data_IF_864956850075
#
_entry.id   IF_864956850075
#
_cell.length_a   1.000
_cell.length_b   1.000
_cell.length_c   1.000
_cell.angle_alpha   90.00
_cell.angle_beta   90.00
_cell.angle_gamma   90.00
#
_symmetry.space_group_name_H-M   'P 1'
#
loop_
_entity.id
_entity.type
_entity.pdbx_description
1 polymer ?
#
# COMPACT_ATOMS: atom_id res chain seq x y z
N UNK A 1 25.73 8.03 11.63
CA UNK A 1 24.78 7.07 11.03
C UNK A 1 23.48 6.59 11.18
N UNK A 2 22.81 7.05 12.72
CA UNK A 2 21.16 7.11 13.00
C UNK A 2 20.67 8.14 12.04
N UNK A 3 21.03 9.64 11.81
CA UNK A 3 20.32 10.31 11.15
C UNK A 3 19.71 10.47 9.85
N UNK A 4 20.98 9.22 8.97
CA UNK A 4 20.67 9.04 7.44
C UNK A 4 19.35 8.14 7.62
N UNK A 5 19.47 6.72 8.78
CA UNK A 5 18.41 5.78 8.27
C UNK A 5 17.10 6.64 8.86
N UNK A 6 17.20 7.64 9.81
CA UNK A 6 16.08 7.92 10.17
C UNK A 6 14.77 8.43 8.72
N UNK A 7 15.85 9.40 8.16
CA UNK A 7 15.03 10.10 6.94
C UNK A 7 14.91 9.27 5.92
N UNK A 8 16.18 7.88 5.83
CA UNK A 8 15.21 6.89 5.01
C UNK A 8 13.90 6.49 5.32
N UNK A 9 13.62 5.89 6.31
CA UNK A 9 12.56 5.76 6.99
C UNK A 9 11.24 6.71 6.82
N UNK A 10 11.42 7.69 7.04
CA UNK A 10 10.56 9.01 6.96
C UNK A 10 10.06 9.23 5.14
N UNK A 11 11.03 8.83 4.74
CA UNK A 11 10.77 9.00 3.20
C UNK A 11 9.99 7.52 2.28
N UNK A 12 10.48 6.54 3.20
CA UNK A 12 9.45 5.36 2.78
C UNK A 12 7.73 5.48 3.21
N UNK A 13 8.13 5.59 4.55
CA UNK A 13 6.71 5.65 5.29
C UNK A 13 5.52 6.81 4.48
N UNK A 14 6.66 8.00 4.15
CA UNK A 14 5.56 9.02 3.42
C UNK A 14 5.13 8.23 1.99
N UNK A 15 6.26 7.65 1.13
CA UNK A 15 5.77 7.38 -0.16
C UNK A 15 5.04 6.13 0.14
N UNK A 16 4.93 5.71 0.65
CA UNK A 16 3.49 4.30 1.02
C UNK A 16 2.29 5.14 1.18
N UNK A 17 2.21 6.26 1.93
CA UNK A 17 1.15 7.08 1.98
C UNK A 17 0.40 7.52 1.11
N UNK A 18 1.40 7.83 0.57
CA UNK A 18 0.95 8.59 -1.07
C UNK A 18 0.92 8.09 -2.41
N UNK A 19 1.35 6.64 -2.04
CA UNK A 19 1.02 5.74 -3.02
C UNK A 19 -0.11 5.26 -3.23
N UNK A 20 -0.73 5.30 -1.92
CA UNK A 20 -2.15 5.00 -1.08
C UNK A 20 -3.11 6.01 -2.03
N UNK A 21 -2.90 7.31 -1.91
CA UNK A 21 -3.46 8.28 -2.30
C UNK A 21 -3.40 8.46 -3.66
N UNK A 22 -2.33 8.33 -4.07
CA UNK A 22 -3.06 8.10 -5.68
C UNK A 22 -3.45 7.07 -6.49
N UNK A 23 -3.28 6.45 -5.60
CA UNK A 23 -3.31 4.73 -6.72
C UNK A 23 -5.03 4.58 -6.06
N UNK A 24 -5.71 5.37 -5.12
CA UNK A 24 -6.93 5.45 -4.99
C UNK A 24 -7.43 6.96 -6.22
N UNK A 25 -6.76 7.27 -6.28
CA UNK A 25 -6.99 8.82 -7.10
C UNK A 25 -7.11 8.47 -8.74
N UNK A 26 -6.05 7.58 -9.07
CA UNK A 26 -5.92 7.27 -10.20
C UNK A 26 -6.90 6.09 -10.42
N UNK A 27 -7.02 5.13 -9.71
CA UNK A 27 -8.22 4.06 -9.83
C UNK A 27 -9.63 5.06 -10.30
N UNK A 28 -9.93 5.67 -9.26
CA UNK A 28 -11.13 6.49 -9.25
C UNK A 28 -11.15 7.40 -11.06
N UNK A 29 -10.41 7.95 -11.44
CA UNK A 29 -10.10 8.59 -12.70
C UNK A 29 -10.62 7.82 -13.75
N UNK A 30 -9.70 6.42 -13.41
CA UNK A 30 -9.63 5.57 -14.39
C UNK A 30 -10.83 4.53 -14.78
N UNK A 31 -11.39 4.26 -13.32
CA UNK A 31 -12.79 3.88 -13.17
C UNK A 31 -14.05 4.85 -13.87
N UNK A 32 -13.73 5.77 -13.67
CA UNK A 32 -14.96 6.92 -14.31
C UNK A 32 -14.81 6.75 -15.92
N UNK A 33 -13.53 7.27 -16.20
CA UNK A 33 -13.82 6.79 -17.93
C UNK A 33 -14.25 5.30 -18.33
N UNK A 34 -13.94 4.79 -17.98
CA UNK A 34 -14.46 3.29 -18.47
C UNK A 34 -15.84 3.21 -17.85
N UNK A 35 -16.53 3.97 -17.01
CA UNK A 35 -17.95 4.21 -16.62
C UNK A 35 -18.92 5.13 -17.53
N UNK A 36 -17.84 5.87 -17.85
CA UNK A 36 -18.20 6.57 -19.08
C UNK A 36 -18.49 5.85 -20.57
N UNK A 37 -17.62 4.94 -20.92
CA UNK A 37 -17.63 4.28 -22.30
C UNK A 37 -18.56 3.50 -21.81
N UNK A 38 -19.58 3.23 -21.50
CA UNK A 38 -20.69 1.85 -21.02
C UNK A 38 -20.04 0.40 -20.73
N UNK A 39 -18.90 0.43 -21.28
CA UNK A 39 -18.25 -1.09 -20.89
C UNK A 39 -18.70 -1.98 -19.77
N UNK A 40 -19.33 -1.45 -18.77
CA UNK A 40 -19.98 -1.93 -17.53
C UNK A 40 -21.12 -2.72 -17.88
N UNK A 41 -21.82 -1.85 -19.18
CA UNK A 41 -23.66 -2.67 -19.58
C UNK A 41 -24.62 -2.14 -18.52
N UNK A 42 -24.24 -1.37 -16.98
CA UNK A 42 -24.50 -1.78 -16.10
C UNK A 42 -25.46 -0.86 -15.60
N UNK A 43 -24.91 0.53 -16.38
CA UNK A 43 -26.05 1.63 -17.01
C UNK A 43 -26.86 1.60 -17.35
N UNK A 44 -26.96 0.75 -18.31
CA UNK A 44 -28.48 1.00 -18.92
C UNK A 44 -29.65 0.01 -18.10
N UNK A 45 -29.36 -0.62 -17.53
CA UNK A 45 -30.29 -1.48 -16.59
C UNK A 45 -30.69 -1.40 -15.05
N UNK A 46 -29.79 -0.06 -14.33
CA UNK A 46 -30.07 0.68 -13.32
C UNK A 46 -30.76 1.69 -13.79
N UNK A 47 -32.12 1.71 -13.57
CA UNK A 47 -32.89 3.02 -13.81
C UNK A 47 -33.17 4.05 -12.35
N UNK A 48 -31.85 4.17 -11.93
CA UNK A 48 -31.66 4.87 -10.86
C UNK A 48 -32.71 6.02 -11.38
N UNK A 49 -33.81 6.50 -10.30
CA UNK A 49 -34.45 7.08 -10.51
C UNK A 49 -33.68 8.97 -10.76
N UNK A 50 -32.51 9.21 -11.38
CA UNK A 50 -32.01 10.32 -11.34
C UNK A 50 -32.63 10.66 -13.03
N UNK A 51 -33.95 11.29 -13.13
CA UNK A 51 -34.26 12.17 -14.62
C UNK A 51 -33.81 13.29 -14.66
N UNK A 52 -33.09 13.51 -15.64
CA UNK A 52 -31.99 14.75 -15.75
C UNK A 52 -30.32 14.63 -15.58
N UNK A 53 -29.81 13.61 -15.02
CA UNK A 53 -28.47 13.26 -15.21
C UNK A 53 -28.69 11.88 -16.27
N UNK A 54 -27.75 12.19 -17.70
CA UNK A 54 -27.33 11.48 -18.85
C UNK A 54 -27.15 10.10 -18.21
N UNK A 55 -27.47 9.24 -19.12
CA UNK A 55 -26.85 7.50 -18.10
C UNK A 55 -25.25 7.33 -18.48
N UNK A 56 -24.96 8.44 -19.12
CA UNK A 56 -23.02 8.31 -19.11
C UNK A 56 -22.54 9.19 -17.75
N UNK A 57 -23.26 9.60 -17.51
CA UNK A 57 -22.67 10.71 -16.09
C UNK A 57 -23.25 9.71 -14.79
N UNK A 58 -24.32 8.91 -15.02
CA UNK A 58 -24.45 7.78 -13.83
C UNK A 58 -23.80 6.84 -13.89
N UNK A 59 -22.87 6.49 -14.79
CA UNK A 59 -21.96 5.18 -15.38
C UNK A 59 -20.98 5.93 -14.87
N UNK A 60 -20.29 6.72 -14.63
CA UNK A 60 -18.92 7.73 -14.86
C UNK A 60 -18.73 7.98 -13.29
N UNK A 61 -19.92 7.98 -12.91
CA UNK A 61 -19.97 7.81 -11.14
C UNK A 61 -19.97 7.18 -10.38
N UNK A 62 -20.49 5.65 -10.98
CA UNK A 62 -20.22 4.32 -10.46
C UNK A 62 -18.98 3.85 -10.44
N UNK A 63 -18.19 4.11 -11.95
CA UNK A 63 -17.30 3.76 -12.19
C UNK A 63 -16.18 4.19 -11.49
N UNK A 64 -15.98 5.71 -10.94
CA UNK A 64 -15.22 6.28 -10.15
C UNK A 64 -15.17 5.97 -8.99
N UNK A 65 -16.79 5.39 -7.99
CA UNK A 65 -16.33 4.94 -6.77
C UNK A 65 -15.92 3.41 -7.10
N UNK A 66 -16.17 2.30 -7.85
CA UNK A 66 -15.55 1.42 -7.99
C UNK A 66 -14.09 1.26 -8.41
N UNK A 67 -13.88 2.40 -9.21
CA UNK A 67 -12.10 2.22 -9.45
C UNK A 67 -11.71 2.59 -8.09
N UNK A 68 -12.10 3.98 -7.48
CA UNK A 68 -11.16 3.85 -6.60
C UNK A 68 -11.09 3.02 -5.28
N UNK A 69 -12.20 2.47 -5.13
CA UNK A 69 -12.03 0.73 -3.98
C UNK A 69 -11.15 0.28 -4.50
N UNK A 70 -10.91 -0.21 -6.12
CA UNK A 70 -10.13 -1.01 -6.00
C UNK A 70 -8.88 -0.46 -6.33
N UNK A 71 -8.48 0.85 -6.83
CA UNK A 71 -7.61 1.23 -6.37
C UNK A 71 -6.66 1.62 -5.03
N UNK A 72 -7.24 1.47 -4.43
CA UNK A 72 -7.06 1.94 -3.23
C UNK A 72 -7.25 0.44 -2.08
N UNK A 73 -7.36 -0.49 -2.50
CA UNK A 73 -7.21 -2.17 -2.20
C UNK A 73 -5.85 -2.36 -2.81
N UNK A 74 -5.51 -2.54 -4.11
CA UNK A 74 -4.29 -2.39 -5.17
C UNK A 74 -3.37 -1.50 -3.95
N UNK A 75 -3.55 -0.37 -3.68
CA UNK A 75 -2.34 0.26 -3.04
C UNK A 75 -2.11 0.04 -2.18
N UNK A 76 -2.85 -0.15 -1.08
CA UNK A 76 -2.75 -0.80 0.10
C UNK A 76 -2.10 -1.78 0.74
N UNK A 77 -2.37 -2.78 -0.67
CA UNK A 77 -2.01 -4.09 -0.59
C UNK A 77 -0.01 -4.11 -0.79
N UNK A 78 0.31 -3.27 -1.81
CA UNK A 78 1.30 -2.76 -2.45
C UNK A 78 2.44 -2.23 -0.83
N UNK A 79 1.59 -1.16 -0.24
CA UNK A 79 2.12 -0.56 0.34
C UNK A 79 2.37 -1.42 1.83
N UNK A 80 1.47 -2.02 2.48
CA UNK A 80 1.52 -3.49 3.53
C UNK A 80 2.72 -4.30 2.70
N UNK A 81 2.56 -4.51 1.87
CA UNK A 81 4.21 -5.80 1.79
C UNK A 81 5.19 -4.98 2.15
N UNK A 82 5.18 -3.61 1.53
CA UNK A 82 6.54 -2.85 1.97
C UNK A 82 6.74 -2.52 3.31
N UNK A 83 5.95 -2.31 4.26
CA UNK A 83 5.69 -2.32 5.58
C UNK A 83 6.32 -4.00 5.97
N UNK A 84 5.65 -4.99 5.64
CA UNK A 84 6.23 -6.15 6.28
C UNK A 84 7.88 -6.64 5.84
N UNK A 85 8.15 -6.40 4.85
CA UNK A 85 9.73 -6.47 4.99
C UNK A 85 10.31 -5.36 5.35
N UNK A 86 10.16 -4.26 6.01
CA UNK A 86 11.06 -3.70 6.40
C UNK A 86 10.81 -4.45 8.03
N UNK A 87 9.56 -4.52 8.58
CA UNK A 87 9.26 -5.06 10.04
C UNK A 87 10.59 -6.44 9.70
N UNK A 88 10.22 -7.23 8.62
CA UNK A 88 11.02 -8.54 9.02
C UNK A 88 12.63 -8.38 8.78
N UNK A 89 12.86 -7.27 8.11
CA UNK A 89 14.71 -6.95 7.80
C UNK A 89 15.04 -6.30 9.44
N UNK A 90 14.08 -5.89 10.57
CA UNK A 90 14.28 -4.92 11.60
C UNK A 90 14.23 -6.77 12.68
N UNK A 91 13.59 -7.50 12.53
CA UNK A 91 13.72 -8.35 13.27
C UNK A 91 14.79 -9.36 13.62
N UNK A 92 15.22 -9.55 12.03
CA UNK A 92 16.44 -10.55 11.56
C UNK A 92 17.41 -9.52 12.22
N UNK A 93 17.38 -8.21 12.23
CA UNK A 93 18.67 -7.35 12.77
C UNK A 93 18.88 -7.88 14.13
N UNK A 94 17.94 -7.31 14.92
CA UNK A 94 17.68 -7.49 16.35
C UNK A 94 18.37 -9.24 17.08
N UNK A 95 18.42 -10.22 15.92
CA UNK A 95 18.55 -11.27 16.09
C UNK A 95 19.89 -11.41 16.34
N UNK A 96 20.82 -11.05 15.20
CA UNK A 96 21.94 -11.17 14.82
C UNK A 96 22.65 -10.44 15.80
N UNK A 97 22.42 -9.05 16.93
CA UNK A 97 22.64 -8.72 17.49
C UNK A 97 23.02 -9.52 18.79
N UNK A 98 21.98 -10.05 19.25
CA UNK A 98 21.99 -10.99 20.16
C UNK A 98 22.86 -12.01 20.13
N UNK A 99 22.75 -12.85 19.07
CA UNK A 99 23.92 -14.00 18.44
C UNK A 99 25.31 -13.16 19.01
N UNK A 100 25.62 -12.07 18.58
CA UNK A 100 26.83 -11.09 18.31
C UNK A 100 27.51 -10.96 20.15
N UNK A 101 26.44 -10.75 21.21
CA UNK A 101 26.66 -10.41 22.64
C UNK A 101 26.79 -11.99 23.46
N UNK A 102 26.59 -12.76 22.84
CA UNK A 102 26.68 -13.85 23.49
C UNK A 102 27.61 -15.12 23.23
N UNK A 103 28.20 -14.72 21.96
CA UNK A 103 29.75 -15.79 21.54
C UNK A 103 30.69 -15.07 22.69
N UNK A 104 30.96 -13.96 22.81
CA UNK A 104 31.94 -13.34 24.20
C UNK A 104 32.48 -14.20 25.41
N UNK A 105 31.32 -14.66 25.82
CA UNK A 105 31.31 -15.36 27.00
C UNK A 105 31.65 -16.57 27.05
N UNK A 106 31.57 -17.85 25.89
CA UNK A 106 31.86 -19.22 26.19
C UNK A 106 33.30 -19.30 26.06
N UNK A 107 34.32 -18.40 25.07
CA UNK A 107 35.52 -18.63 25.30
C UNK A 107 36.51 -17.94 26.32
N UNK A 108 35.99 -17.53 27.30
CA UNK A 108 36.57 -16.97 28.22
C UNK A 108 36.90 -17.66 29.67
N UNK A 109 35.89 -19.27 29.44
CA UNK A 109 35.61 -20.22 30.44
C UNK A 109 36.75 -21.18 30.27
N UNK A 110 37.34 -21.66 29.11
CA UNK A 110 38.15 -22.50 28.92
C UNK A 110 39.49 -23.06 29.70
N UNK A 111 39.77 -23.93 30.52
CA UNK A 111 40.74 -23.73 31.83
C UNK A 111 42.25 -23.80 30.49
N UNK A 112 42.81 -22.86 30.89
CA UNK A 112 44.08 -23.23 30.69
C UNK A 112 44.77 -24.17 31.27
N UNK A 113 45.58 -25.43 30.46
CA UNK A 113 46.43 -25.84 30.88
C UNK A 113 47.95 -26.02 30.81
#
# INVERSE_FOLDING_TARGET
MTSFRRLVMGIAETMAALSIFFGTFVGGVYGAAVGWSGIFGIASNVNIGLQGVGQANAGAVFGFIMGAILGFVLSSTVAGTIFFFAQIERNTRSLLERERFEEPTQYRTAPRF
#
